data_IF_256699215065
#
_entry.id   IF_256699215065
#
_cell.length_a   1.000
_cell.length_b   1.000
_cell.length_c   1.000
_cell.angle_alpha   90.00
_cell.angle_beta   90.00
_cell.angle_gamma   90.00
#
_symmetry.space_group_name_H-M   'P 1'
#
loop_
_entity.id
_entity.type
_entity.pdbx_description
1 polymer ?
#
# COMPACT_ATOMS: atom_id res chain seq x y z
N UNK A 1 11.83 28.88 6.97
CA UNK A 1 11.32 28.04 7.82
C UNK A 1 10.65 26.87 7.08
N UNK A 2 11.58 25.42 7.71
CA UNK A 2 10.99 24.27 7.08
C UNK A 2 9.74 24.04 7.06
N UNK A 3 8.84 23.33 6.05
CA UNK A 3 7.58 22.80 5.94
C UNK A 3 7.85 21.40 7.05
N UNK A 4 7.03 20.67 7.95
CA UNK A 4 7.52 19.78 8.47
C UNK A 4 6.37 18.98 7.77
N UNK A 5 6.86 17.97 7.36
CA UNK A 5 6.00 17.07 6.52
C UNK A 5 6.14 15.95 7.53
N UNK A 6 4.94 15.51 7.43
CA UNK A 6 4.15 14.15 8.11
C UNK A 6 5.47 12.54 7.37
N UNK A 7 5.62 12.22 8.39
CA UNK A 7 6.47 10.84 8.35
C UNK A 7 5.09 9.62 7.80
N UNK A 8 5.28 9.41 6.85
CA UNK A 8 4.31 8.46 5.75
C UNK A 8 3.00 8.37 6.03
N UNK A 9 3.03 9.77 5.40
CA UNK A 9 0.88 10.10 5.08
C UNK A 9 0.40 8.98 4.73
N UNK A 10 -0.46 8.89 5.65
CA UNK A 10 -1.52 7.49 5.08
C UNK A 10 -2.30 7.75 3.91
N UNK A 11 -2.64 9.10 3.51
CA UNK A 11 -3.14 9.25 2.63
C UNK A 11 -2.44 9.32 0.72
N UNK A 12 -1.38 8.67 0.88
CA UNK A 12 -0.22 9.00 -0.03
C UNK A 12 -0.14 7.06 -0.47
N UNK A 13 0.12 6.12 0.75
CA UNK A 13 0.61 4.81 0.49
C UNK A 13 -0.80 3.66 1.09
N UNK A 14 -1.72 4.48 2.14
CA UNK A 14 -2.31 3.54 2.58
C UNK A 14 -3.38 2.48 1.31
N UNK A 15 -3.54 1.34 1.11
CA UNK A 15 -4.34 0.36 -0.12
C UNK A 15 -3.72 0.65 -1.56
N UNK A 16 -2.31 1.30 -0.95
CA UNK A 16 -1.75 1.26 -2.69
C UNK A 16 -0.61 0.02 -3.07
N UNK A 17 -0.70 0.00 -4.41
CA UNK A 17 0.05 -1.41 -4.91
C UNK A 17 1.55 0.18 -4.81
N UNK A 18 2.53 -0.33 -4.81
CA UNK A 18 4.16 0.32 -5.22
C UNK A 18 4.43 -0.26 -7.17
N UNK A 19 4.68 0.65 -8.12
CA UNK A 19 4.90 -0.04 -9.40
C UNK A 19 5.64 1.22 -9.89
N UNK A 20 6.51 1.87 -9.26
CA UNK A 20 6.86 3.39 -9.89
C UNK A 20 5.88 4.46 -9.68
N UNK A 21 4.55 4.31 -9.12
CA UNK A 21 3.39 5.07 -8.90
C UNK A 21 2.98 4.21 -7.32
N UNK A 22 1.66 4.85 -6.73
CA UNK A 22 1.10 4.69 -6.07
C UNK A 22 -0.35 4.27 -6.55
N UNK A 23 -1.00 3.58 -7.61
CA UNK A 23 -2.42 3.12 -7.72
C UNK A 23 -3.04 2.24 -6.53
N UNK A 24 -4.47 2.30 -6.69
CA UNK A 24 -4.93 1.36 -6.17
C UNK A 24 -4.99 -0.26 -6.65
N UNK A 25 -4.92 -1.52 -5.66
CA UNK A 25 -4.64 -2.47 -5.94
C UNK A 25 -6.05 -3.24 -6.59
N UNK A 26 -6.20 -4.77 -7.09
CA UNK A 26 -7.41 -4.86 -7.31
C UNK A 26 -8.46 -5.54 -6.22
N UNK A 27 -7.67 -5.55 -4.34
CA UNK A 27 -8.65 -5.52 -3.35
C UNK A 27 -7.24 -4.59 -2.16
N UNK A 28 -8.01 -4.68 -1.07
CA UNK A 28 -7.13 -4.23 -0.04
C UNK A 28 -7.53 -5.33 1.16
N UNK A 29 -6.23 -5.14 1.92
CA UNK A 29 -6.22 -6.20 3.44
C UNK A 29 -5.95 -5.36 4.37
N UNK A 30 -6.77 -5.41 5.71
CA UNK A 30 -5.92 -5.12 6.92
C UNK A 30 -4.75 -5.40 7.63
N UNK A 31 -3.55 -4.89 7.67
CA UNK A 31 -2.51 -4.94 8.58
C UNK A 31 -3.06 -5.28 9.73
N UNK A 32 -3.20 -6.16 10.98
CA UNK A 32 -3.52 -6.18 11.87
C UNK A 32 -1.95 -6.52 12.99
N UNK A 33 -2.20 -6.02 13.99
CA UNK A 33 -1.26 -5.42 15.25
C UNK A 33 -1.75 -6.47 15.85
N UNK A 34 0.00 -8.20 16.26
CA UNK A 34 -0.88 -9.11 16.40
C UNK A 34 -0.78 -9.28 18.33
N UNK A 35 -0.34 -7.88 18.68
CA UNK A 35 -0.20 -7.68 20.31
C UNK A 35 -1.98 -7.09 20.47
N UNK A 36 -2.28 -6.50 20.29
CA UNK A 36 -3.83 -5.78 20.21
C UNK A 36 -4.92 -5.89 19.88
N UNK A 37 -4.70 -6.86 18.36
CA UNK A 37 -5.89 -7.30 17.16
C UNK A 37 -6.04 -5.41 16.67
N UNK A 38 -5.47 -4.56 16.73
CA UNK A 38 -6.22 -3.41 15.84
C UNK A 38 -5.49 -3.32 14.45
N UNK A 39 -6.13 -2.70 13.60
CA UNK A 39 -5.63 -2.48 13.06
C UNK A 39 -4.48 -1.48 12.69
N UNK A 40 -3.11 -1.91 12.05
CA UNK A 40 -2.37 -0.84 12.10
C UNK A 40 -2.60 0.12 10.24
N UNK A 41 -2.86 -0.06 9.80
CA UNK A 41 -3.67 0.42 7.87
C UNK A 41 -4.03 -0.86 7.52
N UNK A 42 -4.04 -0.54 5.77
CA UNK A 42 -4.23 -1.35 4.73
C UNK A 42 -3.06 -1.03 3.65
N UNK A 43 -3.10 -2.62 3.18
CA UNK A 43 -2.11 -2.56 1.94
C UNK A 43 -3.16 -2.88 0.83
N UNK A 44 -2.47 -3.19 -0.41
CA UNK A 44 -3.25 -3.32 -1.38
C UNK A 44 -2.96 -4.69 -1.99
N UNK A 45 -3.66 -5.36 -2.47
CA UNK A 45 -3.48 -6.52 -2.75
C UNK A 45 -3.89 -6.21 -4.58
N UNK A 46 -2.75 -7.32 -4.89
CA UNK A 46 -2.68 -7.42 -6.77
C UNK A 46 -3.37 -8.92 -6.60
N UNK A 47 -4.05 -8.57 -8.25
CA UNK A 47 -4.55 -9.87 -9.10
C UNK A 47 -3.86 -11.01 -9.77
N UNK A 48 -3.52 -11.80 -10.28
CA UNK A 48 -2.82 -12.88 -11.34
C UNK A 48 -2.33 -11.41 -12.33
N UNK A 49 -3.15 -11.41 -13.01
CA UNK A 49 -3.18 -10.37 -14.14
C UNK A 49 -2.20 -9.17 -13.75
N UNK A 50 -1.89 -8.13 -12.48
CA UNK A 50 -1.37 -7.24 -12.03
C UNK A 50 0.01 -7.84 -11.91
N UNK A 51 0.35 -9.32 -11.47
CA UNK A 51 1.61 -9.85 -11.39
C UNK A 51 2.36 -10.06 -12.50
N UNK A 52 1.18 -11.02 -13.77
CA UNK A 52 1.66 -11.36 -14.78
C UNK A 52 2.55 -9.39 -15.04
N UNK A 53 1.56 -8.18 -15.36
CA UNK A 53 1.97 -6.92 -15.72
C UNK A 53 3.82 -6.74 -14.80
N UNK A 54 3.41 -6.78 -13.63
CA UNK A 54 4.76 -6.80 -12.69
C UNK A 54 6.25 -7.04 -13.17
N UNK A 55 5.73 -8.73 -13.61
CA UNK A 55 6.97 -9.68 -14.05
C UNK A 55 7.55 -9.40 -15.72
N UNK A 56 6.76 -9.02 -16.45
CA UNK A 56 6.87 -8.62 -17.56
C UNK A 56 7.73 -6.86 -17.91
N UNK A 57 7.41 -6.36 -16.38
CA UNK A 57 9.08 -5.04 -16.52
C UNK A 57 9.80 -5.18 -15.74
N UNK A 58 10.36 -5.88 -15.01
CA UNK A 58 11.10 -6.64 -14.18
C UNK A 58 12.46 -6.63 -14.88
#
# INVERSE_FOLDING_TARGET
MHATSEFLPAALWSGKLFDGQWPSGASAQDVIEPATGQVLGQIAMTDPAGIAAAAATA
#
